data_IF_512808372285
#
_entry.id   IF_512808372285
#
_cell.length_a   1.000
_cell.length_b   1.000
_cell.length_c   1.000
_cell.angle_alpha   90.00
_cell.angle_beta   90.00
_cell.angle_gamma   90.00
#
_symmetry.space_group_name_H-M   'P 1'
#
loop_
_entity.id
_entity.type
_entity.pdbx_description
1 polymer ?
#
# COMPACT_ATOMS: atom_id res chain seq x y z
N UNK A 1 4.71 9.09 7.91
CA UNK A 1 3.56 10.02 8.53
C UNK A 1 2.28 9.61 9.24
N UNK A 2 2.22 9.77 10.29
CA UNK A 2 0.90 9.00 10.71
C UNK A 2 -0.36 10.31 10.15
N UNK A 3 -1.08 9.58 9.39
CA UNK A 3 -2.61 10.45 8.58
C UNK A 3 -2.53 9.90 7.52
N UNK A 4 -1.30 8.98 6.83
CA UNK A 4 -1.52 8.31 5.40
C UNK A 4 -2.98 7.46 5.49
N UNK A 5 -4.18 7.45 4.85
CA UNK A 5 -4.59 6.42 4.69
C UNK A 5 -4.29 5.40 3.57
N UNK A 6 -4.10 4.05 3.84
CA UNK A 6 -4.41 3.24 2.37
C UNK A 6 -5.16 3.25 1.98
N UNK A 7 -5.96 3.44 0.68
CA UNK A 7 -6.53 2.93 -0.12
C UNK A 7 -6.69 1.91 -0.88
N UNK A 8 -5.57 1.46 -1.66
CA UNK A 8 -5.34 0.39 -2.36
C UNK A 8 -3.93 -0.27 -2.49
N UNK A 9 -3.62 -1.15 -2.31
CA UNK A 9 -2.00 -2.06 -2.78
C UNK A 9 -2.09 -2.64 -4.31
N UNK A 10 -0.91 -2.09 -5.07
CA UNK A 10 -0.82 -2.83 -6.51
C UNK A 10 -2.60 -2.42 -7.26
N UNK A 11 -2.56 -1.26 -7.25
CA UNK A 11 -3.83 -0.85 -8.03
C UNK A 11 -5.49 -1.76 -7.91
N UNK A 12 -5.27 -2.51 -6.66
CA UNK A 12 -6.51 -3.17 -5.77
C UNK A 12 -6.45 -2.63 -4.57
N UNK A 13 -7.89 -1.94 -4.74
CA UNK A 13 -8.59 -1.14 -3.29
C UNK A 13 -8.12 -2.32 -2.17
N UNK A 14 -8.09 -1.64 -0.91
CA UNK A 14 -7.89 -2.41 0.44
C UNK A 14 -9.37 -1.78 1.32
N UNK A 15 -10.12 -2.14 1.47
CA UNK A 15 -10.80 -2.02 2.72
C UNK A 15 -10.61 -2.33 4.06
N UNK A 16 -9.71 -3.05 4.51
CA UNK A 16 -9.73 -3.38 5.60
C UNK A 16 -7.74 -3.83 6.10
N UNK A 17 -7.61 -3.34 7.42
CA UNK A 17 -6.00 -4.20 7.52
C UNK A 17 -5.51 -5.13 7.07
N UNK A 18 -6.15 -6.35 7.46
CA UNK A 18 -6.00 -7.68 6.91
C UNK A 18 -5.92 -7.72 5.35
N UNK A 19 -6.74 -7.31 4.45
CA UNK A 19 -6.23 -7.14 2.99
C UNK A 19 -5.21 -6.66 2.89
N UNK A 20 -5.06 -5.60 3.53
CA UNK A 20 -3.51 -4.98 2.97
C UNK A 20 -2.15 -5.63 3.84
N UNK A 21 -2.40 -6.24 4.43
CA UNK A 21 -1.38 -7.13 5.27
C UNK A 21 -0.80 -8.30 4.26
N UNK A 22 -2.16 -8.62 4.36
CA UNK A 22 -1.94 -9.94 2.87
C UNK A 22 -1.34 -9.46 1.57
N UNK A 23 -1.48 -8.58 1.31
CA UNK A 23 -1.46 -8.29 -0.36
C UNK A 23 -0.08 -7.52 -0.15
N UNK A 24 0.47 -6.92 1.11
CA UNK A 24 1.73 -6.79 1.62
C UNK A 24 2.61 -7.78 1.75
N UNK A 25 2.13 -8.99 2.23
CA UNK A 25 3.54 -10.40 2.45
C UNK A 25 3.27 -11.03 1.40
N UNK A 26 2.17 -11.09 0.49
CA UNK A 26 2.74 -11.37 -1.28
C UNK A 26 3.72 -10.80 -1.59
N UNK A 27 3.41 -9.74 -1.82
CA UNK A 27 5.09 -9.01 -2.34
C UNK A 27 6.08 -8.85 -1.59
N UNK A 28 6.36 -8.94 -0.20
CA UNK A 28 7.43 -8.79 0.82
C UNK A 28 8.02 -10.30 -0.35
N UNK A 29 7.61 -11.21 -0.63
CA UNK A 29 8.42 -12.46 -0.76
C UNK A 29 8.81 -12.12 -2.47
N UNK A 30 8.36 -11.46 -3.14
CA UNK A 30 8.81 -11.04 -4.68
C UNK A 30 10.29 -9.48 -4.53
N UNK A 31 10.26 -9.47 -3.62
CA UNK A 31 11.12 -8.23 -3.27
C UNK A 31 11.18 -6.72 -4.13
N UNK A 32 9.77 -7.05 -4.92
CA UNK A 32 9.50 -6.08 -6.17
C UNK A 32 9.00 -4.90 -5.55
N UNK A 33 9.04 -3.44 -6.07
CA UNK A 33 8.36 -2.52 -6.15
C UNK A 33 6.98 -2.60 -6.28
N UNK A 34 5.66 -2.34 -5.26
CA UNK A 34 4.54 -2.52 -5.85
C UNK A 34 3.90 -0.63 -5.01
N UNK A 35 3.04 -0.41 -6.33
CA UNK A 35 2.15 0.73 -5.88
C UNK A 35 1.34 0.76 -4.83
N UNK A 36 1.54 1.99 -4.04
CA UNK A 36 0.35 2.19 -3.02
C UNK A 36 -0.36 3.63 -3.38
N UNK A 37 -1.98 3.19 -3.54
CA UNK A 37 -2.88 4.82 -3.14
C UNK A 37 -3.21 4.67 -1.71
N UNK A 38 -2.24 6.13 -1.01
CA UNK A 38 -2.56 6.36 -0.12
C UNK A 38 -3.94 7.91 -0.20
N UNK A 39 -4.37 7.88 0.42
CA UNK A 39 -5.41 9.76 0.53
C UNK A 39 -4.52 10.27 1.74
N UNK A 40 -3.73 11.32 1.54
CA UNK A 40 -2.82 12.11 2.18
C UNK A 40 -3.85 13.70 2.81
N UNK A 41 -4.62 14.01 3.81
CA UNK A 41 -5.27 15.26 3.34
C UNK A 41 -6.13 15.46 2.62
N UNK A 42 -7.03 14.22 2.47
CA UNK A 42 -8.19 14.54 1.22
C UNK A 42 -7.49 14.20 -0.34
N UNK A 43 -6.30 14.35 -0.44
CA UNK A 43 -5.36 14.25 -1.99
C UNK A 43 -5.08 12.88 -2.04
N UNK A 44 -5.57 12.14 -3.12
CA UNK A 44 -5.02 10.67 -3.47
C UNK A 44 -3.57 10.63 -4.32
N UNK A 45 -2.87 10.44 -3.78
CA UNK A 45 -1.64 9.95 -3.86
C UNK A 45 -1.19 8.48 -3.94
N UNK A 46 -0.08 8.45 -4.97
CA UNK A 46 -0.40 7.19 -5.45
C UNK A 46 1.41 6.98 -5.45
N UNK A 47 2.26 6.12 -4.76
CA UNK A 47 3.81 5.66 -4.40
C UNK A 47 4.26 4.86 -4.86
N UNK A 48 5.22 4.46 -5.21
CA UNK A 48 5.72 3.40 -5.01
C UNK A 48 7.00 2.98 -4.24
N UNK A 49 6.26 2.05 -3.44
CA UNK A 49 6.79 1.27 -2.42
C UNK A 49 7.90 0.30 -2.38
N UNK A 50 8.55 0.01 -2.13
CA UNK A 50 9.77 -1.19 -1.88
C UNK A 50 9.99 -1.75 -0.59
N UNK A 51 9.59 -2.67 -0.17
CA UNK A 51 9.71 -3.11 1.18
C UNK A 51 11.29 -3.48 1.26
N UNK A 52 11.86 -2.91 2.18
CA UNK A 52 13.37 -3.57 2.44
C UNK A 52 12.78 -4.59 3.55
N UNK A 53 13.56 -5.40 2.68
CA UNK A 53 13.85 -6.85 3.80
C UNK A 53 14.88 -6.56 4.86
#
# INVERSE_FOLDING_TARGET
KVGDVIIAVDGKSVQNTLEYRQKIFQHTDEKKAFKLKVSREGEVKEISFKLKS
#
